data_IF_851650484193
#
_entry.id   IF_851650484193
#
_cell.length_a   1.000
_cell.length_b   1.000
_cell.length_c   1.000
_cell.angle_alpha   90.00
_cell.angle_beta   90.00
_cell.angle_gamma   90.00
#
_symmetry.space_group_name_H-M   'P 1'
#
loop_
_entity.id
_entity.type
_entity.pdbx_description
1 polymer ?
#
# COMPACT_ATOMS: atom_id res chain seq x y z
N UNK A 1 0.90 -3.53 -14.01
CA UNK A 1 0.68 -5.25 -14.04
C UNK A 1 -0.55 -5.90 -13.83
N UNK A 2 -1.47 -5.06 -12.85
CA UNK A 2 -2.73 -5.37 -12.74
C UNK A 2 -3.75 -4.17 -12.83
N UNK A 3 -3.61 -3.27 -13.77
CA UNK A 3 -3.98 -2.14 -14.32
C UNK A 3 -5.37 -2.62 -14.92
N UNK A 4 -5.41 -3.58 -15.99
CA UNK A 4 -6.55 -3.94 -16.79
C UNK A 4 -7.74 -4.54 -15.52
N UNK A 5 -7.04 -4.57 -14.56
CA UNK A 5 -8.45 -5.68 -13.30
C UNK A 5 -8.83 -4.24 -11.99
N UNK A 6 -7.65 -3.39 -11.85
CA UNK A 6 -7.91 -2.54 -10.72
C UNK A 6 -8.57 -0.78 -12.11
N UNK A 7 -8.46 -0.94 -12.86
CA UNK A 7 -8.58 0.65 -13.75
C UNK A 7 -7.02 1.36 -13.15
N UNK A 8 -6.78 1.17 -12.48
CA UNK A 8 -5.74 2.42 -12.04
C UNK A 8 -3.89 1.86 -11.49
N UNK A 9 -3.23 2.10 -12.14
CA UNK A 9 -1.67 1.99 -11.88
C UNK A 9 -1.34 2.40 -10.47
N UNK A 10 -2.09 3.61 -10.02
CA UNK A 10 -1.81 3.95 -8.98
C UNK A 10 -2.29 3.46 -7.87
N UNK A 11 -3.52 2.79 -7.91
CA UNK A 11 -4.78 2.22 -7.20
C UNK A 11 -3.33 0.83 -6.81
N UNK A 12 -2.97 -0.03 -7.84
CA UNK A 12 -1.77 -0.97 -7.63
C UNK A 12 -0.72 -0.97 -6.64
N UNK A 13 0.06 0.49 -7.08
CA UNK A 13 1.06 0.89 -6.31
C UNK A 13 0.94 0.65 -5.20
N UNK A 14 -0.35 1.82 -4.64
CA UNK A 14 -0.83 2.21 -3.03
C UNK A 14 -1.00 0.91 -2.39
N UNK A 15 -1.96 -0.31 -3.36
CA UNK A 15 -1.80 -1.45 -2.25
C UNK A 15 -0.73 -1.99 -1.98
N UNK A 16 0.44 -2.20 -3.37
CA UNK A 16 1.47 -2.86 -3.02
C UNK A 16 2.36 -2.08 -1.97
N UNK A 17 2.09 -0.95 -1.33
CA UNK A 17 2.98 -0.48 -0.31
C UNK A 17 2.34 -0.72 0.81
N UNK A 18 1.23 -1.09 0.83
CA UNK A 18 0.52 -0.89 1.85
C UNK A 18 1.15 -3.10 2.55
N UNK A 19 0.71 -3.15 1.22
CA UNK A 19 0.97 -5.11 1.98
C UNK A 19 2.93 -5.13 2.24
N UNK A 20 3.36 -4.24 1.39
CA UNK A 20 4.63 -4.38 1.96
C UNK A 20 5.44 -3.59 3.42
N UNK A 21 4.66 -2.71 4.15
CA UNK A 21 5.23 -1.91 5.11
C UNK A 21 4.07 -2.04 6.26
N UNK A 22 2.83 -3.02 5.45
CA UNK A 22 1.54 -3.29 6.70
C UNK A 22 0.70 -1.92 7.09
N UNK A 23 1.37 -0.83 6.38
CA UNK A 23 0.78 0.56 6.66
C UNK A 23 1.24 1.79 6.14
N UNK A 24 0.78 2.75 5.86
CA UNK A 24 1.34 4.37 4.96
C UNK A 24 0.40 5.21 5.03
N UNK A 25 1.16 6.00 4.61
CA UNK A 25 0.47 7.78 5.12
C UNK A 25 0.51 8.29 3.55
N UNK A 26 0.08 8.95 3.00
CA UNK A 26 -0.40 9.37 1.32
C UNK A 26 1.15 10.34 0.86
N UNK A 27 1.75 10.53 2.02
CA UNK A 27 2.95 11.42 1.55
C UNK A 27 4.14 10.29 1.66
N UNK A 28 4.22 9.29 2.44
CA UNK A 28 5.09 8.19 2.09
C UNK A 28 5.15 7.44 0.93
N UNK A 29 3.95 7.38 0.51
CA UNK A 29 3.59 6.15 -0.60
C UNK A 29 3.76 7.12 -1.84
N UNK A 30 3.46 8.34 -1.58
CA UNK A 30 3.74 8.85 -3.08
C UNK A 30 5.46 9.25 -3.53
N UNK A 31 6.42 9.61 -2.13
CA UNK A 31 7.59 9.74 -2.21
C UNK A 31 8.20 8.69 -3.17
N UNK A 32 7.68 7.05 -2.24
CA UNK A 32 7.93 6.07 -2.62
C UNK A 32 8.24 5.60 -4.25
N UNK A 33 6.95 6.03 -4.67
CA UNK A 33 6.62 5.45 -6.22
C UNK A 33 7.00 6.91 -6.74
N UNK A 34 7.74 8.20 -6.56
CA UNK A 34 7.94 9.42 -7.16
C UNK A 34 6.73 10.04 -8.09
N UNK A 35 5.52 9.99 -7.10
CA UNK A 35 4.33 10.36 -7.87
C UNK A 35 3.89 11.46 -7.77
N UNK A 36 2.10 11.59 -8.14
CA UNK A 36 1.73 12.82 -6.85
C UNK A 36 0.80 12.62 -5.96
N UNK A 37 0.66 13.67 -4.83
CA UNK A 37 0.16 12.77 -4.12
C UNK A 37 -1.77 12.92 -3.97
N UNK A 38 -2.03 14.21 -4.86
CA UNK A 38 -3.56 13.74 -5.49
C UNK A 38 -4.26 12.62 -5.86
N UNK A 39 -3.42 11.88 -6.75
CA UNK A 39 -4.00 10.60 -7.06
C UNK A 39 -3.81 9.59 -6.37
N UNK A 40 -2.63 9.94 -5.48
CA UNK A 40 -2.57 8.75 -4.35
C UNK A 40 -3.56 8.70 -3.20
N UNK A 41 -4.24 10.25 -2.70
CA UNK A 41 -4.77 10.26 -1.61
C UNK A 41 -6.52 9.91 -2.49
N UNK A 42 -6.56 9.95 -3.58
CA UNK A 42 -7.79 9.54 -4.16
C UNK A 42 -7.98 8.19 -3.92
N UNK A 43 -7.11 7.39 -4.36
CA UNK A 43 -6.68 5.85 -4.52
C UNK A 43 -7.06 5.46 -2.85
N UNK A 44 -6.58 6.25 -2.00
CA UNK A 44 -6.37 5.74 -0.83
C UNK A 44 -7.81 5.50 0.13
N UNK A 45 -8.89 6.87 -0.34
CA UNK A 45 -9.81 7.81 0.08
C UNK A 45 -11.03 6.44 -0.45
N UNK A 46 -11.05 6.17 -1.83
CA UNK A 46 -11.92 5.14 -2.76
C UNK A 46 -11.82 3.96 -2.30
N UNK A 47 -10.18 3.39 -1.64
CA UNK A 47 -10.19 2.26 -0.73
C UNK A 47 -11.11 2.16 0.32
N UNK A 48 -10.47 2.77 0.98
CA UNK A 48 -11.30 2.91 2.33
C UNK A 48 -12.52 2.81 1.80
N UNK A 49 -13.85 3.63 1.47
CA UNK A 49 -14.70 3.98 1.27
C UNK A 49 -15.26 2.57 0.51
N UNK A 50 -14.65 1.66 -0.22
CA UNK A 50 -14.69 0.36 -0.73
C UNK A 50 -15.03 -0.74 0.51
N UNK A 51 -14.27 -0.53 1.83
CA UNK A 51 -13.93 -0.96 2.84
C UNK A 51 -12.90 -2.16 2.42
N UNK A 52 -11.64 -1.84 1.68
CA UNK A 52 -10.67 -2.53 1.31
C UNK A 52 -9.60 -2.09 2.78
N UNK A 53 -9.70 -0.55 2.87
CA UNK A 53 -8.83 -0.06 3.61
C UNK A 53 -9.37 0.38 5.15
N UNK A 54 -8.55 0.45 6.07
CA UNK A 54 -9.34 1.23 7.10
C UNK A 54 -8.14 2.44 7.22
N UNK A 55 -8.74 3.66 7.99
CA UNK A 55 -7.76 4.42 8.34
C UNK A 55 -7.95 5.10 9.96
N UNK A 56 -6.82 5.38 10.66
CA UNK A 56 -6.82 6.42 11.63
C UNK A 56 -5.94 7.60 12.17
N UNK A 57 -6.57 8.48 12.13
CA UNK A 57 -5.61 9.66 12.86
C UNK A 57 -4.73 9.55 13.30
N UNK A 58 -3.24 10.22 13.22
CA UNK A 58 -2.54 10.21 13.94
C UNK A 58 -1.75 11.44 13.55
N UNK A 59 -1.89 12.19 14.96
CA UNK A 59 -1.23 13.52 14.66
C UNK A 59 -2.16 14.72 13.49
N UNK A 60 -1.56 14.76 12.24
CA UNK A 60 -2.41 15.56 11.85
C UNK A 60 -2.37 15.01 10.32
N UNK A 61 -2.07 13.60 10.70
CA UNK A 61 -1.85 12.66 9.21
C UNK A 61 -2.89 11.79 9.77
N UNK A 62 -3.48 10.87 8.17
CA UNK A 62 -3.71 9.88 8.05
C UNK A 62 -3.16 8.65 7.74
N UNK A 63 -3.41 7.42 8.74
CA UNK A 63 -2.58 6.24 8.39
C UNK A 63 -3.36 5.38 8.15
N UNK A 64 -3.11 4.85 7.16
CA UNK A 64 -3.96 3.62 6.27
C UNK A 64 -3.49 2.23 6.46
N UNK A 65 -4.11 1.49 6.32
CA UNK A 65 -4.18 -0.37 6.63
C UNK A 65 -5.17 -0.84 6.02
N UNK A 66 -4.28 -2.57 6.46
CA UNK A 66 -5.74 -3.72 5.60
C UNK A 66 -6.69 -3.54 6.33
N UNK A 67 -7.63 -3.80 6.21
CA UNK A 67 -8.93 -3.77 7.08
C UNK A 67 -8.78 -5.23 6.42
N UNK A 68 -8.91 -5.83 7.86
CA UNK A 68 -9.06 -6.84 8.45
C UNK A 68 -10.38 -7.86 8.11
N UNK A 69 -10.82 -7.15 8.44
CA UNK A 69 -12.48 -7.31 7.64
C UNK A 69 -12.94 -7.60 6.45
N UNK A 70 -12.13 -7.74 5.66
CA UNK A 70 -12.37 -7.16 4.53
C UNK A 70 -12.57 -8.92 3.73
N UNK A 71 -13.31 -8.93 3.53
CA UNK A 71 -14.36 -10.02 3.08
C UNK A 71 -13.09 -10.96 1.93
N UNK A 72 -12.06 -9.90 1.23
CA UNK A 72 -11.32 -10.36 -0.09
C UNK A 72 -9.90 -10.15 0.30
N UNK A 73 -9.74 -10.01 1.36
CA UNK A 73 -8.43 -9.83 2.13
C UNK A 73 -7.16 -10.91 1.65
N UNK A 74 -7.17 -11.95 1.63
CA UNK A 74 -6.43 -12.67 1.26
C UNK A 74 -5.81 -12.82 0.18
N UNK A 75 -7.12 -12.96 -0.69
CA UNK A 75 -7.59 -13.15 -2.06
C UNK A 75 -6.54 -11.58 -2.83
N UNK A 76 -7.10 -10.95 -1.93
CA UNK A 76 -6.41 -9.36 -2.85
C UNK A 76 -4.59 -10.49 -2.53
N UNK A 77 -4.71 -9.67 -1.12
CA UNK A 77 -2.88 -10.05 -0.73
C UNK A 77 -1.77 -11.28 -1.41
N UNK A 78 -2.60 -12.14 -1.73
CA UNK A 78 -1.83 -13.23 -2.51
C UNK A 78 -2.08 -12.81 -3.90
N UNK A 79 -3.30 -12.24 -5.18
CA UNK A 79 -3.04 -11.81 -6.11
C UNK A 79 -1.61 -10.44 -6.07
N UNK A 80 -1.47 -9.81 -5.26
CA UNK A 80 -0.39 -8.73 -5.63
C UNK A 80 0.74 -9.33 -5.41
N UNK A 81 0.85 -10.36 -4.51
CA UNK A 81 1.93 -10.88 -4.22
C UNK A 81 2.95 -12.02 -5.26
N UNK A 82 1.77 -12.47 -6.22
CA UNK A 82 1.75 -12.49 -7.35
C UNK A 82 2.62 -11.32 -8.83
N UNK A 83 1.40 -10.69 -8.42
CA UNK A 83 2.14 -9.60 -9.52
C UNK A 83 3.45 -8.89 -9.07
N UNK A 84 3.64 -9.23 -7.90
CA UNK A 84 5.60 -8.82 -7.32
C UNK A 84 5.96 -9.02 -8.22
N UNK A 85 6.02 -10.44 -8.19
CA UNK A 85 7.24 -11.46 -9.15
C UNK A 85 7.07 -11.46 -10.42
N UNK A 86 6.65 -10.30 -10.81
CA UNK A 86 6.66 -10.08 -12.72
C UNK A 86 7.56 -8.47 -12.79
N UNK A 87 7.39 -7.68 -11.43
CA UNK A 87 7.99 -6.39 -11.14
C UNK A 87 9.51 -6.60 -11.95
N UNK A 88 10.36 -4.91 -11.66
CA UNK A 88 11.37 -5.07 -12.03
C UNK A 88 11.92 -5.20 -10.40
N UNK A 89 13.85 -5.77 -10.62
CA UNK A 89 14.07 -6.44 -9.42
C UNK A 89 14.20 -5.31 -8.45
N UNK A 90 14.42 -4.06 -8.88
CA UNK A 90 14.44 -3.03 -7.99
C UNK A 90 13.64 -2.68 -7.54
N UNK A 91 12.60 -2.64 -7.78
CA UNK A 91 11.33 -2.22 -7.20
C UNK A 91 11.02 -3.55 -6.25
N UNK A 92 10.92 -4.77 -6.81
CA UNK A 92 10.93 -6.16 -6.12
C UNK A 92 11.88 -5.83 -4.42
N UNK A 93 13.22 -5.37 -4.75
CA UNK A 93 14.22 -5.42 -3.34
C UNK A 93 13.69 -4.13 -2.81
N UNK A 94 13.43 -2.55 -3.20
CA UNK A 94 12.69 -2.03 -2.71
C UNK A 94 11.36 -2.58 -1.23
N UNK A 95 10.64 -3.43 -2.11
CA UNK A 95 9.51 -3.61 -1.29
C UNK A 95 9.96 -5.10 -0.26
N UNK A 96 10.76 -5.52 -1.16
CA UNK A 96 10.92 -6.19 -0.03
C UNK A 96 12.00 -6.46 1.46
N UNK A 97 13.00 -5.32 1.00
CA UNK A 97 14.45 -4.78 2.05
C UNK A 97 13.24 -4.26 3.10
N UNK A 98 12.32 -3.65 2.88
CA UNK A 98 11.75 -2.50 3.85
C UNK A 98 11.41 -3.75 4.91
N UNK A 99 10.34 -4.72 4.51
CA UNK A 99 10.10 -5.56 5.42
C UNK A 99 11.25 -6.10 6.50
N UNK A 100 12.50 -5.94 5.97
CA UNK A 100 13.30 -6.74 6.68
C UNK A 100 13.98 -5.70 7.94
N UNK A 101 13.84 -4.35 7.59
CA UNK A 101 14.53 -3.49 8.44
C UNK A 101 13.09 -3.29 8.96
N UNK A 102 13.21 -3.27 10.70
CA UNK A 102 12.07 -2.79 11.43
C UNK A 102 11.85 -1.10 11.27
N UNK A 103 11.10 -0.99 10.32
CA UNK A 103 10.35 0.18 10.10
C UNK A 103 9.73 0.47 11.37
N UNK A 104 9.49 0.16 12.01
CA UNK A 104 8.88 0.53 12.82
C UNK A 104 9.60 0.12 14.35
N UNK A 105 10.89 0.09 14.38
CA UNK A 105 11.59 -0.18 15.68
C UNK A 105 11.81 0.99 16.46
N UNK A 106 11.50 2.29 15.60
CA UNK A 106 11.82 3.39 16.26
C UNK A 106 10.04 3.63 16.92
N UNK A 107 9.18 2.37 16.86
CA UNK A 107 7.88 2.22 17.70
C UNK A 107 8.17 1.72 18.65
N UNK A 108 8.66 2.20 19.44
CA UNK A 108 8.37 1.54 20.12
C UNK A 108 9.11 0.38 20.37
N UNK A 109 9.29 0.69 20.33
CA UNK A 109 10.26 -0.09 20.54
C UNK A 109 10.17 -0.20 21.36
#
# INVERSE_FOLDING_TARGET
>A
MLEPIFGSKCREQVLQFILAFDDGYATQIKTFYKTGLDPVQKQLEKLELGGVLVSKNVGKTILYSFNPRYAFLDELKNLLLKAREFYKPELIEQLTMSRKRPRRQGKPL
#
